data_IF_924349445812
#
_entry.id   IF_924349445812
#
_cell.length_a   1.000
_cell.length_b   1.000
_cell.length_c   1.000
_cell.angle_alpha   90.00
_cell.angle_beta   90.00
_cell.angle_gamma   90.00
#
_symmetry.space_group_name_H-M   'P 1'
#
loop_
_entity.id
_entity.type
_entity.pdbx_description
1 polymer ?
#
# COMPACT_ATOMS: atom_id res chain seq x y z
N UNK A 1 -11.54 4.87 6.91
CA UNK A 1 -12.12 5.07 5.87
C UNK A 1 -13.22 6.46 4.88
N UNK A 2 -14.08 6.30 6.15
CA UNK A 2 -15.79 7.15 6.06
C UNK A 2 -14.88 8.24 5.68
N UNK A 3 -14.54 9.09 6.39
CA UNK A 3 -14.12 10.15 6.04
C UNK A 3 -13.45 10.77 4.96
N UNK A 4 -12.53 10.03 4.64
CA UNK A 4 -12.01 9.89 3.04
C UNK A 4 -12.72 9.23 1.90
N UNK A 5 -13.89 8.40 1.94
CA UNK A 5 -14.74 8.69 0.76
C UNK A 5 -14.90 9.38 0.16
N UNK A 6 -15.27 9.23 -1.49
CA UNK A 6 -15.89 10.37 -2.32
C UNK A 6 -17.34 10.65 -2.02
N UNK A 7 -18.38 10.01 -1.72
CA UNK A 7 -19.50 9.84 -1.37
C UNK A 7 -19.73 9.08 0.00
N UNK A 8 -19.44 10.20 1.29
CA UNK A 8 -19.28 9.71 2.81
C UNK A 8 -20.76 8.90 3.00
N UNK A 9 -21.86 9.87 2.92
CA UNK A 9 -23.02 9.26 2.53
C UNK A 9 -23.55 8.31 2.48
N UNK A 10 -23.21 8.05 1.17
CA UNK A 10 -23.38 6.61 0.88
C UNK A 10 -22.74 5.39 1.35
N UNK A 11 -21.68 5.95 1.29
CA UNK A 11 -20.73 4.61 2.40
C UNK A 11 -21.02 4.35 3.85
N UNK A 12 -21.59 5.66 4.62
CA UNK A 12 -22.10 5.17 5.67
C UNK A 12 -23.48 4.29 5.75
N UNK A 13 -24.33 4.78 4.65
CA UNK A 13 -25.30 3.60 4.64
C UNK A 13 -25.18 2.64 4.10
N UNK A 14 -24.16 2.46 3.35
CA UNK A 14 -23.75 0.65 3.08
C UNK A 14 -23.41 0.18 4.43
N UNK A 15 -22.09 1.21 5.30
CA UNK A 15 -21.62 0.33 6.24
C UNK A 15 -22.66 -0.36 7.53
N UNK A 16 -23.63 0.57 7.63
CA UNK A 16 -25.61 0.21 8.12
C UNK A 16 -25.94 -1.19 7.79
N UNK A 17 -26.15 -1.76 6.40
CA UNK A 17 -26.15 -2.46 5.76
C UNK A 17 -25.62 -4.12 5.87
N UNK A 18 -23.79 -3.87 6.31
CA UNK A 18 -23.57 -4.90 7.08
C UNK A 18 -23.88 -5.81 7.75
N UNK A 19 -23.56 -7.05 7.36
CA UNK A 19 -24.60 -8.11 9.19
C UNK A 19 -22.74 -7.97 9.68
N UNK A 20 -21.91 -8.17 9.18
CA UNK A 20 -20.43 -7.83 10.03
C UNK A 20 -19.78 -7.34 9.81
N UNK A 21 -19.43 -5.83 10.45
CA UNK A 21 -18.19 -5.48 9.92
C UNK A 21 -17.07 -4.93 11.14
N UNK A 22 -15.57 -5.60 10.47
CA UNK A 22 -14.72 -5.63 11.12
C UNK A 22 -13.81 -4.76 10.54
N UNK A 23 -13.37 -3.71 12.09
CA UNK A 23 -12.20 -2.29 11.75
C UNK A 23 -11.01 -3.07 11.98
N UNK A 24 -10.35 -2.55 11.76
CA UNK A 24 -8.74 -2.78 12.23
C UNK A 24 -8.07 -1.09 12.15
N UNK A 25 -7.83 -0.61 13.10
CA UNK A 25 -7.11 0.63 13.54
C UNK A 25 -6.20 0.89 14.14
N UNK A 26 -5.30 1.79 15.02
CA UNK A 26 -4.43 1.93 15.71
C UNK A 26 -5.63 3.00 16.50
N UNK A 27 -6.60 3.74 16.41
CA UNK A 27 -7.19 4.37 17.24
C UNK A 27 -8.68 3.79 16.92
N UNK A 28 -9.60 3.66 18.17
CA UNK A 28 -10.64 3.01 18.94
C UNK A 28 -11.81 4.01 18.46
N UNK A 29 -11.37 5.30 18.49
CA UNK A 29 -12.60 6.18 18.49
C UNK A 29 -12.92 7.03 17.05
N UNK A 30 -12.18 6.62 16.27
CA UNK A 30 -12.34 6.87 14.82
C UNK A 30 -13.88 6.92 14.11
N UNK A 31 -14.18 8.02 13.14
CA UNK A 31 -15.42 7.82 13.02
C UNK A 31 -15.82 6.41 12.07
N UNK A 32 -15.15 5.75 11.35
CA UNK A 32 -14.98 4.67 10.90
C UNK A 32 -15.11 3.41 11.80
N UNK A 33 -14.33 3.17 13.17
CA UNK A 33 -14.51 2.33 14.14
C UNK A 33 -16.27 2.33 14.88
N UNK A 34 -16.72 3.74 14.68
CA UNK A 34 -17.71 4.00 15.45
C UNK A 34 -18.60 2.79 14.58
N UNK A 35 -19.22 2.65 13.16
CA UNK A 35 -19.49 1.81 12.71
C UNK A 35 -19.49 -0.35 12.69
N UNK A 36 -17.97 -0.20 12.99
CA UNK A 36 -17.74 -1.31 13.09
C UNK A 36 -18.51 -2.39 14.80
N UNK A 37 -18.81 -3.74 13.93
CA UNK A 37 -19.23 -4.99 15.23
C UNK A 37 -18.19 -5.19 16.03
N UNK A 38 -16.84 -5.43 15.29
CA UNK A 38 -15.47 -5.66 15.90
C UNK A 38 -14.21 -4.79 15.37
N UNK A 39 -13.76 -4.29 16.52
CA UNK A 39 -12.03 -3.27 16.36
C UNK A 39 -11.05 -4.04 16.31
N UNK A 40 -10.34 -3.98 15.58
CA UNK A 40 -9.17 -4.68 16.04
C UNK A 40 -7.62 -4.20 15.83
N UNK A 41 -7.35 -3.74 17.67
CA UNK A 41 -6.38 -2.81 17.26
C UNK A 41 -4.83 -3.15 17.00
N UNK A 42 -4.49 -2.09 16.22
CA UNK A 42 -3.13 -2.71 15.29
C UNK A 42 -2.17 -1.63 15.74
N UNK A 43 -0.73 -2.33 15.52
CA UNK A 43 0.21 -1.55 16.54
C UNK A 43 0.87 -0.30 15.51
N UNK A 44 1.02 0.85 15.90
CA UNK A 44 1.61 1.71 14.76
C UNK A 44 2.51 1.57 13.94
N UNK A 45 2.74 2.33 13.17
CA UNK A 45 3.59 2.03 12.15
C UNK A 45 5.81 2.19 12.80
N UNK A 46 5.33 2.96 14.06
CA UNK A 46 6.96 2.71 15.08
C UNK A 46 7.06 1.20 15.38
N UNK A 47 6.36 0.38 15.38
CA UNK A 47 6.59 -0.89 16.03
C UNK A 47 6.34 -2.14 14.75
N UNK A 48 6.69 -1.99 13.87
CA UNK A 48 6.24 -2.61 12.96
C UNK A 48 7.44 -2.76 11.92
N UNK A 49 7.71 -4.35 11.57
CA UNK A 49 8.83 -4.66 10.39
C UNK A 49 8.22 -4.41 9.01
N UNK A 50 8.18 -4.34 8.11
CA UNK A 50 8.45 -4.72 6.56
C UNK A 50 9.06 -3.70 5.54
N UNK A 51 9.09 -3.75 4.02
CA UNK A 51 9.12 -3.01 3.22
C UNK A 51 8.24 -2.32 2.69
N UNK A 52 8.86 -1.08 2.75
CA UNK A 52 8.03 -0.25 2.04
C UNK A 52 8.88 0.23 0.45
N UNK A 53 7.51 0.04 -0.54
CA UNK A 53 8.00 0.75 -1.65
C UNK A 53 7.27 2.09 -2.41
N UNK A 54 8.51 2.94 -2.53
CA UNK A 54 7.98 4.70 -2.86
C UNK A 54 7.49 4.62 -4.42
N UNK A 55 6.82 6.26 -4.70
CA UNK A 55 7.12 6.69 -6.24
C UNK A 55 8.29 6.36 -6.70
N UNK A 56 9.53 7.02 -5.67
CA UNK A 56 10.92 6.88 -6.91
C UNK A 56 11.10 5.31 -7.32
N UNK A 57 10.10 4.58 -6.99
CA UNK A 57 10.49 2.89 -7.15
C UNK A 57 11.54 2.32 -6.22
N UNK A 58 11.96 2.91 -4.84
CA UNK A 58 13.24 2.57 -3.92
C UNK A 58 11.88 1.69 -3.20
N UNK A 59 12.90 0.48 -2.88
CA UNK A 59 12.64 -0.56 -1.71
C UNK A 59 13.04 0.14 -0.86
N UNK A 60 12.42 0.49 0.86
CA UNK A 60 13.06 1.14 1.89
C UNK A 60 12.77 -0.19 3.33
N UNK A 61 13.85 -0.40 4.20
CA UNK A 61 13.21 -1.43 5.16
C UNK A 61 12.72 -0.61 6.18
N UNK A 62 11.31 -0.80 6.47
CA UNK A 62 11.10 -0.03 7.80
C UNK A 62 11.43 -0.77 8.98
N UNK A 63 12.01 -0.35 9.83
CA UNK A 63 12.70 -0.84 10.92
C UNK A 63 11.64 -0.53 12.18
N UNK A 64 11.16 -1.29 13.22
CA UNK A 64 10.34 -0.83 14.53
C UNK A 64 11.47 -0.19 15.46
N UNK A 65 10.98 1.13 15.97
CA UNK A 65 12.09 2.29 16.79
C UNK A 65 11.68 1.85 18.27
N UNK A 66 10.34 1.34 18.47
CA UNK A 66 9.44 0.87 19.64
C UNK A 66 9.21 -0.51 19.82
N UNK A 67 9.39 -0.77 21.10
CA UNK A 67 9.06 -2.29 21.48
C UNK A 67 7.56 -2.14 21.32
N UNK A 68 6.64 -3.25 20.93
CA UNK A 68 5.34 -3.52 20.84
C UNK A 68 5.52 -4.24 22.76
N UNK A 69 3.82 -3.90 23.03
CA UNK A 69 3.56 -4.44 23.92
C UNK A 69 3.03 -5.77 23.94
N UNK A 70 3.09 -6.85 24.84
CA UNK A 70 3.06 -8.37 24.88
C UNK A 70 1.45 -8.79 24.02
N UNK A 71 0.52 -7.90 24.15
CA UNK A 71 -0.62 -8.11 23.35
C UNK A 71 -0.78 -6.91 22.38
N UNK A 72 0.08 -6.19 21.57
CA UNK A 72 -0.22 -5.46 20.33
C UNK A 72 0.04 -5.93 19.26
N UNK A 73 -0.99 -6.68 18.83
CA UNK A 73 -0.42 -7.43 17.28
C UNK A 73 -0.58 -5.78 16.09
N UNK A 74 0.57 -6.48 14.95
CA UNK A 74 0.61 -5.84 14.40
C UNK A 74 -0.53 -6.11 12.90
N UNK A 75 -0.60 -5.28 11.68
CA UNK A 75 -1.97 -5.88 10.67
C UNK A 75 -1.21 -7.59 10.25
N UNK A 76 0.29 -7.19 9.99
CA UNK A 76 0.50 -8.60 9.73
C UNK A 76 -0.10 -9.97 10.69
N UNK A 77 0.39 -10.00 11.93
CA UNK A 77 0.14 -10.80 12.93
C UNK A 77 -1.91 -10.83 12.89
N UNK A 78 -2.83 -9.70 12.28
CA UNK A 78 -3.97 -9.85 12.67
C UNK A 78 -4.08 -10.62 11.34
N UNK A 79 -3.78 -10.02 10.29
CA UNK A 79 -4.23 -10.99 9.03
C UNK A 79 -4.06 -12.60 8.66
N UNK A 80 -2.90 -12.89 9.24
CA UNK A 80 -2.89 -14.43 9.81
C UNK A 80 -3.19 -15.01 10.61
N UNK A 81 -3.97 -14.38 11.37
CA UNK A 81 -4.71 -14.73 12.59
C UNK A 81 -6.19 -15.05 11.87
N UNK A 82 -6.54 -14.17 11.06
CA UNK A 82 -7.78 -14.06 10.52
C UNK A 82 -8.01 -15.51 9.50
N UNK A 83 -6.69 -15.52 8.64
CA UNK A 83 -6.68 -16.45 7.63
C UNK A 83 -6.60 -17.99 8.25
N UNK A 84 -5.58 -18.03 9.64
CA UNK A 84 -5.91 -19.33 10.10
C UNK A 84 -7.18 -19.81 10.42
N UNK A 85 -7.88 -18.80 11.20
CA UNK A 85 -9.34 -18.94 11.59
C UNK A 85 -10.00 -19.57 10.58
N UNK A 86 -9.67 -19.04 9.27
CA UNK A 86 -10.79 -19.29 8.48
C UNK A 86 -10.10 -20.34 7.21
N UNK A 87 -8.83 -21.72 8.42
CA UNK A 87 -8.51 -22.88 7.94
C UNK A 87 -7.91 -22.36 6.84
N UNK A 88 -7.01 -21.71 6.49
CA UNK A 88 -6.18 -21.16 5.53
C UNK A 88 -4.61 -22.00 6.33
N UNK A 89 -4.44 -22.09 7.35
CA UNK A 89 -3.11 -22.11 8.25
C UNK A 89 -2.09 -23.19 7.41
N UNK A 90 -2.43 -24.05 6.94
CA UNK A 90 -1.18 -24.50 5.87
C UNK A 90 -0.86 -23.90 4.40
N UNK A 91 -1.63 -23.32 4.29
CA UNK A 91 -1.05 -22.28 3.26
C UNK A 91 -0.21 -21.22 4.04
N UNK A 92 -0.43 -20.12 4.87
CA UNK A 92 -0.49 -19.49 5.81
C UNK A 92 1.15 -19.69 6.67
N UNK A 93 1.32 -21.28 6.52
CA UNK A 93 2.73 -21.88 6.80
C UNK A 93 4.15 -21.33 6.88
N UNK A 94 4.01 -20.77 5.74
CA UNK A 94 5.39 -20.31 5.01
C UNK A 94 5.69 -18.71 5.51
N UNK A 95 4.26 -18.22 5.60
CA UNK A 95 4.79 -16.34 6.39
C UNK A 95 4.86 -16.41 7.37
N UNK A 96 5.99 -16.85 8.24
CA UNK A 96 6.18 -16.98 9.76
C UNK A 96 6.32 -15.21 10.39
N UNK A 97 6.79 -14.20 9.32
CA UNK A 97 7.56 -13.08 8.97
C UNK A 97 7.25 -11.96 8.46
N UNK A 98 7.19 -10.64 8.18
CA UNK A 98 7.17 -9.99 7.15
C UNK A 98 7.90 -10.72 6.08
N UNK A 99 9.44 -10.73 6.38
CA UNK A 99 10.43 -11.08 5.76
C UNK A 99 10.00 -12.55 4.73
N UNK A 100 9.60 -13.21 5.31
CA UNK A 100 9.01 -14.10 4.26
C UNK A 100 8.08 -14.06 3.44
N UNK A 101 7.44 -12.95 4.06
CA UNK A 101 6.44 -12.49 2.27
C UNK A 101 6.86 -11.98 1.47
N UNK A 102 7.96 -10.57 2.22
CA UNK A 102 8.68 -10.20 0.91
C UNK A 102 9.85 -10.99 -0.14
N UNK A 103 10.11 -12.35 0.80
CA UNK A 103 11.01 -13.27 -0.21
C UNK A 103 10.02 -13.63 -0.80
N UNK A 104 8.56 -14.45 -0.58
CA UNK A 104 7.17 -14.53 -1.44
C UNK A 104 7.12 -13.87 -2.86
N UNK A 105 7.10 -12.29 -2.52
CA UNK A 105 6.82 -11.35 -3.32
C UNK A 105 7.96 -11.12 -4.60
N UNK A 106 9.24 -11.32 -3.79
CA UNK A 106 10.31 -11.20 -4.76
C UNK A 106 10.25 -12.07 -5.95
N UNK A 107 10.16 -13.22 -5.10
CA UNK A 107 10.10 -14.81 -5.93
C UNK A 107 9.10 -14.51 -7.14
N UNK A 108 7.95 -13.98 -7.17
CA UNK A 108 6.80 -13.41 -7.86
C UNK A 108 7.10 -12.70 -9.15
N UNK A 109 8.38 -11.33 -8.49
CA UNK A 109 8.57 -10.62 -9.55
C UNK A 109 9.64 -10.88 -10.84
N UNK A 110 10.46 -12.30 -10.71
CA UNK A 110 11.21 -13.05 -11.56
C UNK A 110 11.01 -12.76 -13.10
N UNK A 111 11.85 -12.22 -13.81
CA UNK A 111 11.45 -11.80 -15.04
C UNK A 111 10.93 -10.86 -15.37
N UNK A 112 10.08 -10.12 -14.55
CA UNK A 112 8.90 -8.89 -14.42
C UNK A 112 9.55 -7.69 -14.94
N UNK A 113 9.37 -6.91 -15.47
CA UNK A 113 9.52 -5.45 -15.68
C UNK A 113 9.96 -4.87 -14.36
N UNK A 114 9.35 -4.93 -13.38
CA UNK A 114 10.02 -4.90 -11.98
C UNK A 114 10.35 -6.20 -10.86
N UNK A 115 11.46 -6.53 -11.35
CA UNK A 115 12.12 -7.40 -11.40
C UNK A 115 12.99 -7.52 -10.10
N UNK A 116 12.89 -7.74 -9.02
CA UNK A 116 13.62 -7.21 -7.65
C UNK A 116 14.26 -8.45 -7.15
N UNK A 117 14.53 -9.67 -7.73
CA UNK A 117 15.25 -11.10 -7.48
C UNK A 117 16.71 -10.89 -6.83
N UNK A 118 17.39 -9.52 -7.17
CA UNK A 118 19.05 -8.97 -6.56
C UNK A 118 18.36 -8.32 -5.26
N UNK A 119 17.16 -8.46 -4.77
CA UNK A 119 17.52 -8.03 -3.67
C UNK A 119 17.13 -8.58 -2.47
N UNK A 120 18.19 -8.44 -1.38
CA UNK A 120 18.43 -8.81 -0.13
C UNK A 120 17.61 -7.88 0.51
N UNK A 121 16.69 -8.82 1.91
CA UNK A 121 15.89 -7.90 2.93
C UNK A 121 17.13 -7.47 3.51
N UNK A 122 18.26 -7.85 4.00
CA UNK A 122 19.10 -7.47 5.05
C UNK A 122 20.23 -5.80 4.33
N UNK A 123 20.05 -6.39 3.17
CA UNK A 123 20.92 -5.12 2.00
C UNK A 123 19.65 -3.98 2.13
N UNK A 124 18.75 -3.95 2.65
CA UNK A 124 17.93 -2.92 2.72
C UNK A 124 17.63 -2.33 3.85
N UNK A 125 18.69 -2.98 5.30
CA UNK A 125 18.61 -2.63 6.02
C UNK A 125 19.67 -1.11 6.40
N UNK A 126 20.77 -0.83 5.58
CA UNK A 126 21.76 -0.14 5.71
C UNK A 126 22.03 0.53 4.08
N UNK A 127 21.14 0.46 3.87
CA UNK A 127 21.21 1.06 2.21
C UNK A 127 19.98 2.37 2.14
N UNK A 128 20.26 3.49 1.51
CA UNK A 128 19.66 4.33 1.50
C UNK A 128 18.15 4.03 0.37
N UNK A 129 17.79 2.51 0.50
CA UNK A 129 16.87 1.81 -0.43
C UNK A 129 17.37 1.66 -1.97
N UNK A 130 16.58 0.39 -2.29
CA UNK A 130 17.64 -0.49 -3.52
C UNK A 130 16.35 0.10 -4.62
N UNK A 131 16.90 0.83 -5.92
CA UNK A 131 15.58 0.92 -7.20
C UNK A 131 15.31 -0.24 -7.63
N UNK A 132 13.89 -0.43 -7.63
CA UNK A 132 13.19 -1.55 -8.69
C UNK A 132 13.74 -1.09 -10.63
N UNK A 133 13.99 -1.80 -11.38
CA UNK A 133 14.15 -3.67 -11.61
C UNK A 133 15.46 -3.62 -10.37
N UNK A 134 15.49 -4.71 -9.92
CA UNK A 134 17.29 -5.47 -9.32
C UNK A 134 16.79 -6.59 -9.42
N UNK A 135 17.91 -6.88 -10.34
CA UNK A 135 18.17 -8.31 -10.95
C UNK A 135 19.37 -9.19 -10.16
N UNK A 136 18.60 -10.43 -10.19
CA UNK A 136 19.96 -11.09 -9.34
C UNK A 136 21.40 -11.19 -9.84
N UNK A 137 22.41 -10.78 -9.26
CA UNK A 137 23.57 -11.00 -9.95
C UNK A 137 24.42 -9.30 -10.41
N UNK A 138 22.93 -8.45 -10.16
CA UNK A 138 23.03 -6.95 -9.92
C UNK A 138 23.91 -6.07 -8.81
N UNK A 139 24.98 -5.32 -9.04
CA UNK A 139 25.56 -5.03 -8.09
C UNK A 139 24.73 -3.61 -7.63
N UNK A 140 24.52 -3.20 -6.26
CA UNK A 140 23.83 -1.71 -6.40
C UNK A 140 25.17 -0.65 -6.26
N UNK A 141 24.01 0.44 -7.22
CA UNK A 141 24.95 1.41 -7.61
C UNK A 141 24.19 2.24 -6.75
N UNK A 142 25.05 3.33 -6.07
CA UNK A 142 24.40 4.64 -5.36
C UNK A 142 24.00 5.36 -6.32
N UNK A 143 24.40 5.90 -7.79
CA UNK A 143 23.49 6.75 -8.48
C UNK A 143 21.93 6.03 -8.61
N UNK A 144 21.24 7.07 -9.32
CA UNK A 144 19.90 6.92 -9.55
C UNK A 144 19.27 5.80 -10.84
N UNK A 145 19.20 4.58 -10.83
CA UNK A 145 18.50 4.00 -12.13
C UNK A 145 17.46 4.65 -12.65
N UNK A 146 17.75 5.56 -13.94
CA UNK A 146 16.58 5.36 -14.85
C UNK A 146 15.81 4.23 -15.86
N UNK A 147 14.73 4.39 -15.73
CA UNK A 147 14.49 3.54 -16.59
C UNK A 147 13.99 4.15 -18.52
N UNK A 148 13.82 2.85 -19.08
CA UNK A 148 13.81 3.23 -20.70
C UNK A 148 15.09 3.98 -21.15
N UNK A 149 16.10 4.08 -20.31
CA UNK A 149 17.36 4.40 -21.23
C UNK A 149 17.28 3.91 -23.01
N UNK A 150 17.18 3.24 -22.98
CA UNK A 150 17.01 1.98 -24.52
C UNK A 150 16.04 2.32 -25.12
N UNK A 151 15.14 3.86 -24.82
CA UNK A 151 14.03 4.08 -25.41
C UNK A 151 12.91 2.44 -25.59
N UNK A 152 13.15 1.89 -24.92
CA UNK A 152 11.65 0.18 -25.06
C UNK A 152 10.95 0.63 -24.02
N UNK A 153 9.65 0.87 -23.75
CA UNK A 153 8.80 0.68 -23.28
C UNK A 153 8.24 -0.84 -22.49
N UNK A 154 7.80 -0.72 -21.92
CA UNK A 154 6.75 -2.10 -21.17
C UNK A 154 5.09 -2.47 -22.13
N UNK A 155 5.50 -2.24 -23.93
CA UNK A 155 3.97 -1.61 -24.16
C UNK A 155 4.41 -3.07 -25.43
N UNK A 156 3.47 -3.57 -25.96
CA UNK A 156 3.33 -4.33 -27.24
C UNK A 156 4.22 -4.10 -28.20
N UNK A 157 4.27 -3.04 -28.22
CA UNK A 157 5.09 -2.39 -29.13
C UNK A 157 6.86 -1.74 -28.74
N UNK A 158 6.85 -2.46 -28.04
CA UNK A 158 7.88 -1.89 -27.25
C UNK A 158 7.93 -0.11 -27.50
N UNK A 159 7.16 0.86 -27.86
CA UNK A 159 7.23 2.20 -27.81
C UNK A 159 6.82 3.10 -26.22
N UNK A 160 6.36 4.10 -26.69
CA UNK A 160 5.32 4.50 -25.41
C UNK A 160 4.25 4.95 -26.08
N UNK A 161 3.47 4.83 -25.55
CA UNK A 161 1.81 5.29 -25.60
C UNK A 161 1.27 6.11 -25.62
N UNK A 162 1.08 7.51 -26.12
CA UNK A 162 0.53 8.76 -25.79
C UNK A 162 -1.15 8.23 -25.73
N UNK A 163 -1.84 8.94 -24.63
CA UNK A 163 -3.12 8.23 -24.36
C UNK A 163 -3.73 9.71 -24.51
N UNK A 164 -4.35 10.20 -25.53
CA UNK A 164 -5.11 11.58 -25.42
C UNK A 164 -6.96 11.22 -24.96
N UNK A 165 -7.54 11.73 -24.36
CA UNK A 165 -8.93 11.70 -24.18
C UNK A 165 -9.43 12.92 -23.57
N UNK A 166 -10.60 13.44 -24.52
CA UNK A 166 -11.39 14.66 -23.82
C UNK A 166 -11.84 14.68 -22.69
N UNK A 167 -11.35 16.19 -21.96
CA UNK A 167 -11.81 16.03 -20.79
C UNK A 167 -13.45 16.04 -20.39
N UNK A 168 -13.33 14.94 -19.25
CA UNK A 168 -15.03 14.80 -19.27
C UNK A 168 -15.55 15.73 -18.34
N UNK A 169 -16.56 16.01 -19.06
CA UNK A 169 -17.33 17.10 -18.16
C UNK A 169 -17.85 17.05 -16.93
N UNK A 170 -17.72 17.81 -15.92
CA UNK A 170 -18.28 18.05 -14.57
C UNK A 170 -19.29 16.89 -14.28
N UNK A 171 -19.49 16.26 -13.25
CA UNK A 171 -20.65 15.14 -13.15
C UNK A 171 -21.72 16.25 -12.35
N UNK A 172 -21.22 16.95 -11.88
CA UNK A 172 -22.31 18.13 -11.61
C UNK A 172 -22.42 19.52 -11.80
N UNK A 173 -23.20 19.40 -12.38
CA UNK A 173 -23.71 21.59 -13.02
C UNK A 173 -23.71 22.25 -11.52
N UNK A 174 -23.42 23.78 -11.77
CA UNK A 174 -24.39 23.94 -11.05
C UNK A 174 -25.84 24.48 -11.12
N UNK A 175 -26.47 24.88 -10.25
CA UNK A 175 -27.93 25.04 -9.71
C UNK A 175 -28.05 26.11 -9.09
N UNK A 176 -29.94 26.61 -9.25
CA UNK A 176 -30.06 27.92 -8.39
C UNK A 176 -29.73 27.78 -6.68
N UNK A 177 -30.13 26.04 -7.06
CA UNK A 177 -30.39 25.36 -5.58
C UNK A 177 -28.56 25.63 -4.67
N UNK A 178 -27.51 24.92 -5.80
CA UNK A 178 -26.35 24.93 -5.59
C UNK A 178 -25.64 26.21 -6.09
N UNK A 179 -25.35 27.15 -6.65
CA UNK A 179 -24.66 27.79 -7.37
C UNK A 179 -23.19 28.40 -7.10
N UNK A 180 -22.90 27.55 -6.35
CA UNK A 180 -21.21 27.69 -5.85
C UNK A 180 -20.43 26.24 -6.42
N UNK A 181 -19.29 26.73 -7.11
CA UNK A 181 -18.57 25.06 -6.79
C UNK A 181 -17.11 25.25 -5.57
N UNK A 182 -17.37 24.29 -4.95
CA UNK A 182 -16.76 24.37 -3.69
C UNK A 182 -15.36 23.53 -4.73
N UNK A 183 -14.32 23.48 -4.63
CA UNK A 183 -13.10 23.09 -5.28
C UNK A 183 -12.30 23.27 -4.25
N UNK A 184 -12.11 21.75 -3.70
CA UNK A 184 -10.99 21.39 -2.43
C UNK A 184 -9.48 21.00 -3.21
N UNK A 185 -8.56 21.57 -2.65
CA UNK A 185 -7.10 21.07 -2.92
C UNK A 185 -5.97 21.31 -1.97
N UNK A 186 -4.98 21.33 -2.21
CA UNK A 186 -3.67 21.26 -1.64
C UNK A 186 -3.04 22.43 -1.74
N UNK A 187 -2.17 22.56 -0.52
CA UNK A 187 -1.60 24.19 -0.76
C UNK A 187 -0.05 24.03 -0.57
N UNK A 188 0.06 22.89 -0.81
CA UNK A 188 1.28 22.36 -0.94
C UNK A 188 1.89 21.13 -1.89
N UNK A 189 3.00 21.14 -2.94
CA UNK A 189 3.34 20.16 -3.54
C UNK A 189 3.20 18.50 -2.98
N UNK A 190 3.16 18.72 -1.54
CA UNK A 190 3.57 17.44 -1.25
C UNK A 190 1.78 16.69 -0.98
N UNK A 191 2.37 15.36 -1.64
CA UNK A 191 1.28 14.56 -1.29
C UNK A 191 1.04 13.31 -0.19
N UNK A 192 0.47 13.49 0.23
CA UNK A 192 0.47 11.88 1.58
C UNK A 192 1.71 11.46 1.68
#
# INVERSE_FOLDING_TARGET
>A
PIVSWINNLEFKKAAEKLEFLVVEDIYSDTETARYCDLLLPSANGLKKEGVLINTERRLSKLNPVLEKKENELTDYDIMLGIGKALGMGKLLDKWKTPRDAFETLKACTKGMPCDITGVNYDMLKDSRGVQWPFRAGEELKEDERRLFEDNKYYTPSGKAKFIYEDVAPVPYEQSEEYPYLFNTGRGTVGQW
#
